data_IF_209550501338
#
_entry.id   IF_209550501338
#
_cell.length_a   1.000
_cell.length_b   1.000
_cell.length_c   1.000
_cell.angle_alpha   90.00
_cell.angle_beta   90.00
_cell.angle_gamma   90.00
#
_symmetry.space_group_name_H-M   'P 1'
#
loop_
_entity.id
_entity.type
_entity.pdbx_description
1 polymer ?
#
# COMPACT_ATOMS: atom_id res chain seq x y z
N UNK A 1 -21.78 -26.03 -8.21
CA UNK A 1 -20.48 -25.96 -8.28
C UNK A 1 -19.96 -24.61 -8.45
N UNK A 2 -19.75 -23.93 -7.34
CA UNK A 2 -19.04 -22.70 -7.65
C UNK A 2 -17.79 -22.87 -7.78
N UNK A 3 -17.57 -22.04 -9.50
CA UNK A 3 -16.23 -22.22 -9.75
C UNK A 3 -15.06 -21.48 -9.27
N UNK A 4 -13.87 -22.54 -8.80
CA UNK A 4 -12.78 -22.17 -7.91
C UNK A 4 -11.88 -20.61 -9.45
N UNK A 5 -12.62 -19.77 -9.71
CA UNK A 5 -11.63 -18.67 -10.53
C UNK A 5 -10.38 -18.31 -10.02
N UNK A 6 -9.71 -19.52 -10.45
CA UNK A 6 -8.18 -19.46 -10.27
C UNK A 6 -7.75 -18.03 -10.47
N UNK A 7 -6.63 -17.31 -9.82
CA UNK A 7 -6.30 -15.88 -9.94
C UNK A 7 -5.65 -16.07 -11.24
N UNK A 8 -5.37 -14.63 -12.15
CA UNK A 8 -5.02 -14.56 -13.27
C UNK A 8 -3.59 -14.84 -13.21
N UNK A 9 -2.97 -15.73 -14.22
CA UNK A 9 -1.81 -16.42 -14.28
C UNK A 9 -0.42 -15.36 -13.83
N UNK A 10 -0.16 -15.65 -12.59
CA UNK A 10 1.32 -14.75 -12.36
C UNK A 10 0.65 -13.76 -11.26
N UNK A 11 0.04 -13.57 -10.65
CA UNK A 11 -0.71 -12.59 -9.31
C UNK A 11 -1.05 -13.85 -8.06
N UNK A 12 -0.50 -13.43 -6.77
CA UNK A 12 -0.57 -13.79 -5.75
C UNK A 12 -1.64 -12.71 -4.99
N UNK A 13 -2.90 -13.09 -4.85
CA UNK A 13 -3.98 -12.31 -3.86
C UNK A 13 -3.89 -12.49 -2.01
N UNK A 14 -4.01 -11.14 -1.58
CA UNK A 14 -3.65 -11.54 -0.01
C UNK A 14 -4.39 -10.59 0.71
N UNK A 15 -4.95 -10.74 1.95
CA UNK A 15 -5.86 -10.13 2.90
C UNK A 15 -5.17 -9.60 3.89
N UNK A 16 -5.53 -9.34 4.90
CA UNK A 16 -5.27 -9.42 6.00
C UNK A 16 -5.77 -9.68 7.43
N UNK A 17 -5.16 -10.57 8.55
CA UNK A 17 -5.73 -10.90 9.40
C UNK A 17 -5.82 -9.87 10.43
N UNK A 18 -6.55 -10.40 11.49
CA UNK A 18 -6.50 -10.02 12.46
C UNK A 18 -5.69 -8.41 13.31
N UNK A 19 -4.37 -9.17 13.04
CA UNK A 19 -3.19 -8.54 13.25
C UNK A 19 -2.73 -7.37 12.43
N UNK A 20 -3.10 -7.51 11.15
CA UNK A 20 -2.33 -6.88 9.89
C UNK A 20 -1.55 -7.07 8.87
N UNK A 21 -1.15 -8.58 9.51
CA UNK A 21 -0.05 -9.65 8.80
C UNK A 21 -1.04 -10.36 7.29
N UNK A 22 -0.55 -9.83 6.52
CA UNK A 22 -0.49 -10.56 4.96
C UNK A 22 -0.89 -11.69 4.79
N UNK A 23 -1.99 -12.34 4.23
CA UNK A 23 -2.39 -13.53 4.35
C UNK A 23 -2.70 -14.14 3.05
N UNK A 24 -1.69 -15.16 2.02
CA UNK A 24 -2.14 -15.39 1.41
C UNK A 24 -3.68 -16.05 0.96
N UNK A 25 -4.43 -15.71 0.14
CA UNK A 25 -5.90 -16.70 -0.58
C UNK A 25 -5.71 -16.98 -2.21
N UNK A 26 -6.85 -18.04 -2.27
CA UNK A 26 -6.60 -18.30 -3.89
C UNK A 26 -8.02 -18.02 -4.27
N UNK A 27 -9.12 -17.75 -3.34
CA UNK A 27 -10.65 -17.46 -3.80
C UNK A 27 -10.63 -16.09 -4.56
N UNK A 28 -10.58 -15.66 -5.90
CA UNK A 28 -10.67 -13.97 -6.38
C UNK A 28 -12.35 -13.47 -5.72
N UNK A 29 -12.72 -14.19 -6.05
CA UNK A 29 -14.09 -13.43 -5.12
C UNK A 29 -14.46 -13.00 -4.45
N UNK A 30 -13.93 -13.92 -3.13
CA UNK A 30 -14.00 -13.90 -2.15
C UNK A 30 -12.69 -12.57 -1.53
N UNK A 31 -11.53 -12.97 -1.99
CA UNK A 31 -10.83 -11.52 -2.05
C UNK A 31 -10.92 -10.30 -1.92
N UNK A 32 -11.97 -10.62 -3.67
CA UNK A 32 -12.02 -8.85 -4.50
C UNK A 32 -13.07 -8.47 -3.58
N UNK A 33 -14.33 -9.07 -2.50
CA UNK A 33 -15.42 -8.57 -1.59
C UNK A 33 -14.96 -8.04 -0.36
N UNK A 34 -13.83 -8.50 -0.13
CA UNK A 34 -12.73 -8.55 1.24
C UNK A 34 -12.05 -7.20 1.09
N UNK A 35 -11.65 -7.37 -0.19
CA UNK A 35 -10.75 -5.79 -0.68
C UNK A 35 -11.80 -4.73 -0.67
N UNK A 36 -12.88 -4.88 -1.09
CA UNK A 36 -14.12 -3.63 -1.38
C UNK A 36 -14.41 -3.48 0.06
N UNK A 37 -14.77 -4.09 1.32
CA UNK A 37 -15.56 -3.82 2.38
C UNK A 37 -14.63 -2.97 3.38
N UNK A 38 -13.19 -3.17 3.34
CA UNK A 38 -12.39 -3.14 4.34
C UNK A 38 -11.88 -1.85 4.01
N UNK A 39 -11.16 -0.85 5.41
CA UNK A 39 -10.52 -0.21 4.63
C UNK A 39 -8.93 -0.81 4.63
N UNK A 40 -8.52 0.06 3.92
CA UNK A 40 -7.35 -0.42 3.17
C UNK A 40 -6.00 0.75 3.20
N UNK A 41 -6.61 2.26 3.67
CA UNK A 41 -5.80 2.98 3.98
C UNK A 41 -4.93 3.11 5.05
N UNK A 42 -3.88 2.87 5.83
CA UNK A 42 -3.76 2.57 7.36
C UNK A 42 -3.10 4.08 8.09
N UNK A 43 -2.61 5.21 7.00
CA UNK A 43 -2.36 6.26 7.04
C UNK A 43 -2.55 7.19 6.08
N UNK A 44 -3.22 8.44 6.03
CA UNK A 44 -2.93 9.55 5.05
C UNK A 44 -2.99 11.20 6.10
N UNK A 45 -1.51 11.34 5.50
CA UNK A 45 -1.61 13.12 5.95
C UNK A 45 -1.08 14.01 5.34
N UNK A 46 -1.80 14.73 5.02
CA UNK A 46 -2.67 16.29 4.10
C UNK A 46 -1.44 16.96 4.67
N UNK A 47 -0.88 17.62 4.29
CA UNK A 47 -0.14 19.02 4.09
C UNK A 47 -0.76 20.08 3.77
N UNK A 48 -2.09 21.01 4.17
CA UNK A 48 -2.81 21.80 3.81
C UNK A 48 -2.14 23.06 2.96
N UNK A 49 -1.20 23.86 4.01
CA UNK A 49 -0.50 24.63 2.72
C UNK A 49 0.42 24.15 1.50
N UNK A 50 1.07 22.98 1.55
CA UNK A 50 1.16 22.90 0.52
C UNK A 50 0.87 22.02 -0.76
N UNK A 51 -0.84 21.33 -0.48
CA UNK A 51 -1.27 20.56 -1.08
C UNK A 51 -0.74 18.98 -1.17
N UNK A 52 0.62 18.47 -0.38
CA UNK A 52 1.01 17.36 -0.34
C UNK A 52 0.17 16.23 0.30
N UNK A 53 -0.13 15.25 -0.26
CA UNK A 53 -0.26 14.10 0.67
C UNK A 53 0.32 12.88 0.41
N UNK A 54 0.48 12.18 1.65
CA UNK A 54 1.61 11.08 1.94
C UNK A 54 0.09 10.02 2.36
N UNK A 55 0.04 8.61 1.33
CA UNK A 55 -0.93 7.82 1.77
C UNK A 55 -0.52 6.19 1.84
N UNK A 56 -0.64 5.62 2.73
CA UNK A 56 -0.19 4.28 3.43
C UNK A 56 -1.22 3.12 3.35
N UNK A 57 -0.86 2.70 2.36
CA UNK A 57 -2.42 1.63 1.78
C UNK A 57 -1.81 0.08 1.74
N UNK A 58 -2.69 -0.76 1.99
CA UNK A 58 -2.55 -2.18 1.32
C UNK A 58 -3.13 -2.48 0.09
N UNK A 59 -2.12 -3.11 -0.79
CA UNK A 59 -2.62 -3.39 -2.22
C UNK A 59 -3.46 -4.56 -2.36
N UNK A 60 -3.13 -5.85 -1.59
CA UNK A 60 -3.91 -7.17 -1.54
C UNK A 60 -3.51 -8.19 -2.74
N UNK A 61 -2.31 -7.52 -3.65
CA UNK A 61 -2.04 -8.38 -4.79
C UNK A 61 -0.79 -8.36 -5.02
N UNK A 62 0.25 -9.13 -5.17
CA UNK A 62 1.42 -8.77 -5.57
C UNK A 62 2.04 -9.81 -6.49
N UNK A 63 2.70 -10.20 -7.68
CA UNK A 63 3.41 -10.30 -8.60
C UNK A 63 3.75 -11.86 -8.00
N UNK A 64 3.71 -12.72 -8.70
CA UNK A 64 4.42 -14.10 -7.98
C UNK A 64 5.49 -14.32 -8.44
N UNK A 65 6.41 -13.52 -9.60
CA UNK A 65 7.66 -13.57 -9.83
C UNK A 65 8.34 -12.64 -9.07
N UNK A 66 7.64 -11.63 -8.51
CA UNK A 66 8.07 -10.87 -7.47
C UNK A 66 8.65 -11.74 -5.77
N UNK A 67 9.73 -12.75 -5.91
CA UNK A 67 10.08 -12.97 -4.60
C UNK A 67 9.49 -12.82 -3.59
N UNK A 68 9.71 -11.68 -3.55
CA UNK A 68 8.69 -10.68 -1.86
C UNK A 68 7.20 -10.34 -2.38
N UNK A 69 6.33 -10.28 -1.20
CA UNK A 69 4.88 -9.72 -1.19
C UNK A 69 5.26 -8.20 -1.00
N UNK A 70 5.29 -7.23 -1.61
CA UNK A 70 5.48 -6.07 -1.38
C UNK A 70 4.18 -5.89 -1.21
N UNK A 71 3.29 -5.90 -0.26
CA UNK A 71 1.27 -5.13 -0.42
C UNK A 71 1.67 -4.23 0.24
N UNK A 72 2.14 -3.61 1.30
CA UNK A 72 1.98 -2.10 1.58
C UNK A 72 2.51 -1.17 0.90
N UNK A 73 2.15 -0.14 0.38
CA UNK A 73 2.33 1.26 -0.63
C UNK A 73 2.34 2.10 0.11
N UNK A 74 3.38 2.99 0.36
CA UNK A 74 3.24 4.56 0.61
C UNK A 74 3.23 5.52 -0.93
N UNK A 75 2.57 6.37 -1.19
CA UNK A 75 2.58 6.99 -1.82
C UNK A 75 2.50 8.66 -1.80
N UNK A 76 3.09 9.43 -2.31
CA UNK A 76 3.27 11.01 -1.95
C UNK A 76 2.23 11.22 -3.51
N UNK A 77 1.83 12.69 -2.93
CA UNK A 77 1.04 13.01 -4.36
C UNK A 77 0.75 14.52 -3.64
N UNK A 78 1.16 15.70 -4.88
CA UNK A 78 0.82 17.02 -4.51
C UNK A 78 2.26 17.57 -4.73
N UNK A 79 3.14 16.41 -4.84
CA UNK A 79 4.79 17.10 -5.65
C UNK A 79 5.22 17.61 -6.71
N UNK A 80 5.96 18.93 -7.07
CA UNK A 80 6.19 19.33 -8.35
C UNK A 80 7.65 18.02 -9.22
N UNK A 81 7.89 17.57 -8.11
CA UNK A 81 9.34 16.91 -8.64
C UNK A 81 8.84 14.95 -8.62
N UNK A 82 9.49 14.39 -9.22
CA UNK A 82 9.47 13.07 -9.14
C UNK A 82 9.20 11.53 -8.36
N UNK A 83 9.08 12.42 -6.79
CA UNK A 83 8.46 11.93 -6.00
C UNK A 83 6.61 11.65 -6.14
N UNK A 84 6.10 12.26 -6.92
CA UNK A 84 4.69 12.18 -7.10
C UNK A 84 4.39 10.85 -7.87
N UNK A 85 5.56 9.98 -8.60
CA UNK A 85 5.16 8.99 -8.80
C UNK A 85 6.05 7.63 -8.10
N UNK A 86 6.33 7.67 -7.13
CA UNK A 86 7.54 7.21 -6.45
C UNK A 86 6.39 6.43 -4.98
N UNK A 87 5.72 5.41 -5.67
CA UNK A 87 5.45 4.23 -4.79
C UNK A 87 6.80 3.63 -4.23
N UNK A 88 6.90 3.64 -2.87
CA UNK A 88 7.55 2.77 -1.80
C UNK A 88 6.52 1.83 -1.25
N UNK A 89 6.83 0.53 -1.38
CA UNK A 89 6.46 -0.81 -1.12
C UNK A 89 7.34 -1.67 0.14
N UNK A 90 6.42 -2.15 0.85
CA UNK A 90 7.09 -3.14 2.30
C UNK A 90 6.17 -4.19 2.19
N UNK A 91 6.90 -4.95 2.84
CA UNK A 91 6.35 -6.55 2.87
C UNK A 91 5.43 -6.62 4.71
N UNK A 92 5.61 -5.36 5.21
CA UNK A 92 5.13 -5.28 6.89
C UNK A 92 4.00 -3.65 6.33
N UNK A 93 2.90 -3.63 7.35
CA UNK A 93 2.75 -2.47 7.89
C UNK A 93 3.61 -1.82 8.50
N UNK A 94 4.37 -2.17 9.39
CA UNK A 94 4.91 -1.45 10.62
C UNK A 94 6.29 -0.91 9.88
N UNK A 95 6.50 -1.51 8.63
CA UNK A 95 7.82 -0.73 8.04
C UNK A 95 7.60 0.22 6.97
N UNK A 96 5.74 0.08 6.34
CA UNK A 96 5.65 1.03 5.75
C UNK A 96 5.19 2.23 6.75
N UNK A 97 4.91 2.26 7.64
CA UNK A 97 4.81 3.17 8.80
C UNK A 97 5.67 3.85 8.99
N UNK A 98 6.95 3.36 9.24
CA UNK A 98 8.18 4.04 9.37
C UNK A 98 8.23 4.19 8.38
N UNK A 99 8.29 4.41 6.76
CA UNK A 99 8.45 4.84 5.68
C UNK A 99 7.85 6.03 5.58
N UNK A 100 6.49 6.15 5.85
CA UNK A 100 5.75 6.81 5.55
C UNK A 100 6.43 8.17 7.20
N UNK A 101 6.62 7.46 7.66
CA UNK A 101 7.14 9.22 8.78
C UNK A 101 8.61 9.93 8.39
N UNK A 102 9.54 8.81 7.59
CA UNK A 102 10.83 9.44 7.49
C UNK A 102 10.36 9.94 6.36
N UNK A 103 9.00 10.01 5.12
CA UNK A 103 9.06 10.66 4.05
C UNK A 103 8.14 12.40 4.73
N UNK A 104 7.72 12.08 5.36
CA UNK A 104 6.93 12.85 6.38
C UNK A 104 7.69 13.80 6.36
N UNK A 105 8.59 13.56 7.39
CA UNK A 105 9.72 14.40 7.72
C UNK A 105 10.70 15.07 6.76
N UNK A 106 11.24 14.36 5.63
CA UNK A 106 11.72 14.48 4.47
C UNK A 106 10.90 15.55 3.67
N UNK A 107 9.76 15.47 3.01
CA UNK A 107 9.15 15.98 2.91
C UNK A 107 9.13 17.63 4.14
N UNK A 108 8.48 17.43 4.81
CA UNK A 108 8.83 19.01 5.85
C UNK A 108 9.72 19.42 5.73
N UNK A 109 11.11 19.06 5.55
CA UNK A 109 12.54 19.48 5.61
C UNK A 109 12.77 20.12 4.63
N UNK A 110 12.45 19.62 3.08
CA UNK A 110 12.29 20.17 1.65
C UNK A 110 11.16 21.31 1.55
N UNK A 111 9.84 21.48 2.51
CA UNK A 111 9.38 22.50 2.64
C UNK A 111 9.55 23.67 3.41
N UNK A 112 10.39 23.47 4.25
CA UNK A 112 10.66 24.47 5.70
C UNK A 112 12.05 25.14 5.35
N UNK A 113 12.59 24.28 4.40
CA UNK A 113 14.21 24.73 3.86
C UNK A 113 15.28 24.58 5.28
N UNK A 114 15.04 23.59 6.15
CA UNK A 114 15.68 23.08 6.92
C UNK A 114 15.68 22.23 7.56
#
# INVERSE_FOLDING_TARGET
MTSRSSPPKGRRLYILDAKDTPVEVFDHDAWSRWMAENELVFRRTVLDESGVTITTRFRGVSDARSGEALLFVTRVAGMEDAQDNQGYAASTLDAALEQHERLLQDIFRKLTGR
#
